data_IF_651584337682
#
_entry.id   IF_651584337682
#
_cell.length_a   1.000
_cell.length_b   1.000
_cell.length_c   1.000
_cell.angle_alpha   90.00
_cell.angle_beta   90.00
_cell.angle_gamma   90.00
#
_symmetry.space_group_name_H-M   'P 1'
#
loop_
_entity.id
_entity.type
_entity.pdbx_description
1 polymer ?
#
# COMPACT_ATOMS: atom_id res chain seq x y z
N UNK A 1 4.29 16.46 -7.73
CA UNK A 1 3.32 15.06 -6.92
C UNK A 1 3.32 14.38 -7.65
N UNK A 2 4.17 13.32 -6.79
CA UNK A 2 4.26 11.69 -7.35
C UNK A 2 2.97 10.94 -6.96
N UNK A 3 1.78 10.57 -7.74
CA UNK A 3 1.14 9.39 -7.44
C UNK A 3 1.41 8.28 -6.67
N UNK A 4 2.97 7.98 -6.52
CA UNK A 4 3.63 6.56 -5.85
C UNK A 4 5.13 7.12 -5.78
N UNK A 5 5.64 7.13 -4.51
CA UNK A 5 7.65 7.14 -4.78
C UNK A 5 7.72 6.59 -3.69
N UNK A 6 9.09 6.38 -4.40
CA UNK A 6 9.85 5.33 -4.71
C UNK A 6 11.36 5.02 -3.71
N UNK A 7 12.11 6.32 -4.25
CA UNK A 7 13.33 6.84 -3.72
C UNK A 7 13.11 8.40 -3.04
N UNK A 8 14.14 7.74 -1.78
CA UNK A 8 14.25 9.59 -1.49
C UNK A 8 15.97 9.39 -1.63
N UNK A 9 16.83 10.73 -1.86
CA UNK A 9 17.84 10.96 -1.72
C UNK A 9 18.38 12.08 -1.47
N UNK A 10 19.66 12.19 -0.70
CA UNK A 10 19.84 14.16 -0.45
C UNK A 10 20.88 14.64 -1.35
N UNK A 11 20.70 15.73 -2.01
CA UNK A 11 21.58 16.41 -2.86
C UNK A 11 22.97 16.21 -1.66
N UNK A 12 24.19 17.42 -2.37
CA UNK A 12 25.11 17.42 -1.26
C UNK A 12 24.55 18.78 -0.68
N UNK A 13 23.81 19.92 -0.98
CA UNK A 13 23.47 20.89 -0.53
C UNK A 13 22.46 20.53 0.69
N UNK A 14 22.06 19.34 0.85
CA UNK A 14 21.32 18.67 2.38
C UNK A 14 20.04 18.55 1.80
N UNK A 15 19.73 18.76 0.77
CA UNK A 15 17.86 19.25 0.48
C UNK A 15 17.47 17.63 0.28
N UNK A 16 16.47 17.33 0.79
CA UNK A 16 16.05 15.57 0.02
C UNK A 16 15.57 15.74 -1.69
N UNK A 17 15.74 14.76 -2.12
CA UNK A 17 14.89 14.53 -3.06
C UNK A 17 13.99 12.82 -3.72
N UNK A 18 13.06 13.24 -4.38
CA UNK A 18 12.05 12.16 -4.07
C UNK A 18 11.68 12.10 -5.89
N UNK A 19 12.12 10.54 -5.33
CA UNK A 19 12.23 9.92 -6.89
C UNK A 19 10.52 9.46 -6.90
N UNK A 20 9.71 9.48 -7.60
CA UNK A 20 8.34 9.13 -8.29
C UNK A 20 8.32 7.91 -9.42
N UNK A 21 7.82 6.65 -8.96
CA UNK A 21 7.67 5.84 -9.79
C UNK A 21 5.82 5.51 -9.88
N UNK A 22 5.24 4.70 -10.98
CA UNK A 22 4.06 4.17 -10.96
C UNK A 22 4.12 2.95 -10.45
N UNK A 23 3.85 2.06 -9.59
CA UNK A 23 3.46 0.76 -9.70
C UNK A 23 2.48 0.10 -10.70
N UNK A 24 2.18 -1.56 -10.82
CA UNK A 24 1.52 -2.00 -12.30
C UNK A 24 0.31 -2.33 -10.95
N UNK A 25 0.43 -1.83 -9.53
CA UNK A 25 -1.29 -2.30 -8.82
C UNK A 25 -1.93 -1.21 -9.22
N UNK A 26 -1.79 -0.31 -9.12
CA UNK A 26 -2.49 1.21 -9.05
C UNK A 26 -2.05 2.24 -10.02
N UNK A 27 -3.05 3.09 -9.99
CA UNK A 27 -2.87 4.42 -10.83
C UNK A 27 -2.82 4.12 -12.46
N UNK A 28 -3.78 2.97 -13.04
CA UNK A 28 -3.98 2.58 -14.43
C UNK A 28 -5.65 2.70 -14.36
N UNK A 29 -5.83 3.14 -16.22
CA UNK A 29 -6.96 3.11 -15.99
C UNK A 29 -7.03 1.49 -16.90
N UNK A 30 -8.85 0.52 -17.89
CA UNK A 30 -9.34 -0.12 -18.26
C UNK A 30 -8.05 -0.66 -19.34
N UNK A 31 -7.82 0.70 -19.80
CA UNK A 31 -6.68 0.74 -20.70
C UNK A 31 -5.74 0.57 -20.93
N UNK A 32 -5.33 -0.02 -19.50
CA UNK A 32 -3.60 -0.15 -19.25
C UNK A 32 -2.86 1.36 -19.60
N UNK A 33 -3.85 2.75 -19.09
CA UNK A 33 -2.92 3.37 -19.80
C UNK A 33 -2.80 4.36 -18.11
N UNK A 34 -1.91 4.73 -17.51
CA UNK A 34 -1.85 5.74 -16.49
C UNK A 34 -3.46 7.09 -16.74
N UNK A 35 -3.48 7.06 -15.15
CA UNK A 35 -5.23 8.02 -14.68
C UNK A 35 -4.31 9.40 -14.38
N UNK A 36 -2.94 9.34 -14.28
CA UNK A 36 -2.18 11.09 -14.10
C UNK A 36 -1.04 10.82 -15.14
N UNK A 37 -0.88 11.70 -15.43
CA UNK A 37 0.80 12.05 -16.23
C UNK A 37 1.46 12.37 -15.73
N UNK A 38 1.55 13.23 -14.51
CA UNK A 38 2.73 14.15 -14.55
C UNK A 38 3.18 14.39 -13.31
N UNK A 39 4.26 13.64 -12.79
CA UNK A 39 4.75 14.36 -11.13
C UNK A 39 5.39 15.21 -11.80
N UNK A 40 4.90 16.41 -10.54
CA UNK A 40 5.37 18.12 -10.61
C UNK A 40 6.73 17.92 -9.61
N UNK A 41 7.59 18.72 -10.00
CA UNK A 41 9.09 18.96 -9.55
C UNK A 41 9.21 20.59 -9.43
N UNK A 42 9.64 20.46 -8.14
CA UNK A 42 10.46 22.15 -8.41
C UNK A 42 12.01 22.40 -8.52
N UNK A 43 12.45 23.06 -8.39
CA UNK A 43 13.85 23.75 -8.85
C UNK A 43 14.35 24.46 -7.68
N UNK A 44 15.28 24.10 -7.24
CA UNK A 44 15.60 24.54 -5.55
C UNK A 44 17.64 24.83 -6.55
N UNK A 45 17.83 26.05 -6.21
CA UNK A 45 19.01 26.24 -6.27
C UNK A 45 19.47 25.76 -7.94
N UNK A 46 18.28 25.52 -8.78
CA UNK A 46 18.63 25.16 -10.02
C UNK A 46 18.50 23.65 -10.67
N UNK A 47 18.46 22.62 -9.22
CA UNK A 47 18.17 21.57 -9.28
C UNK A 47 16.76 20.95 -9.09
N UNK A 48 16.52 19.80 -10.03
CA UNK A 48 15.15 19.33 -9.37
C UNK A 48 14.78 18.91 -8.07
N UNK A 49 13.94 18.83 -7.17
CA UNK A 49 13.65 18.24 -6.23
C UNK A 49 13.33 16.60 -6.26
N UNK A 50 13.05 16.28 -7.62
CA UNK A 50 12.34 15.04 -7.87
C UNK A 50 12.62 14.66 -9.19
N UNK A 51 12.64 13.01 -9.68
CA UNK A 51 12.36 12.60 -10.69
C UNK A 51 11.66 11.60 -10.90
N UNK A 52 11.04 11.26 -12.44
CA UNK A 52 9.92 10.18 -12.63
C UNK A 52 11.05 9.18 -13.26
N UNK A 53 11.00 8.10 -12.59
CA UNK A 53 11.57 7.10 -12.86
C UNK A 53 10.70 6.02 -14.25
N UNK A 54 11.76 5.44 -14.83
CA UNK A 54 10.65 5.08 -16.18
C UNK A 54 10.92 3.94 -15.31
N UNK A 55 9.20 3.67 -15.96
CA UNK A 55 8.14 2.17 -15.60
C UNK A 55 8.85 0.94 -16.33
N UNK A 56 10.10 -0.15 -15.72
CA UNK A 56 9.76 -1.06 -16.42
C UNK A 56 8.71 -2.06 -16.74
N UNK A 57 7.83 -2.18 -15.91
CA UNK A 57 6.16 -2.95 -16.21
C UNK A 57 5.23 -2.12 -16.40
N UNK A 58 4.39 -2.43 -17.55
CA UNK A 58 3.03 -1.63 -18.03
C UNK A 58 2.11 -2.70 -17.77
N UNK A 59 1.09 -2.58 -17.09
CA UNK A 59 -0.28 -3.11 -17.10
C UNK A 59 -0.45 -3.74 -18.80
N UNK A 60 -1.52 -4.90 -19.22
CA UNK A 60 -2.08 -5.12 -20.26
C UNK A 60 -3.13 -4.57 -20.21
N UNK A 61 -3.76 -3.94 -21.05
CA UNK A 61 -5.33 -3.40 -21.47
C UNK A 61 -5.60 -4.22 -20.92
N UNK A 62 -6.75 -4.31 -20.15
CA UNK A 62 -7.82 -5.18 -19.80
C UNK A 62 -9.18 -5.38 -20.98
N UNK A 63 -9.49 -6.91 -21.37
CA UNK A 63 -10.11 -7.92 -22.03
C UNK A 63 -11.66 -7.11 -21.69
N UNK A 64 -12.61 -6.71 -22.80
CA UNK A 64 -13.95 -6.27 -23.10
C UNK A 64 -15.16 -6.87 -21.41
N UNK A 65 -14.14 -7.99 -21.31
CA UNK A 65 -15.40 -9.16 -19.97
C UNK A 65 -14.53 -8.11 -18.71
N UNK A 66 -13.40 -8.00 -18.76
CA UNK A 66 -12.74 -7.88 -17.62
C UNK A 66 -13.05 -6.51 -16.94
N UNK A 67 -13.11 -5.35 -18.09
CA UNK A 67 -13.86 -3.83 -18.70
C UNK A 67 -15.25 -3.82 -17.55
N UNK A 68 -15.71 -4.66 -17.42
CA UNK A 68 -17.11 -4.54 -17.12
C UNK A 68 -17.31 -4.12 -15.38
N UNK A 69 -16.20 -5.06 -14.91
CA UNK A 69 -15.76 -5.03 -13.64
C UNK A 69 -14.41 -4.30 -13.29
N UNK A 70 -14.14 -3.44 -13.67
CA UNK A 70 -12.77 -3.05 -13.28
C UNK A 70 -13.46 -1.68 -12.53
N UNK A 71 -12.65 -1.79 -11.62
CA UNK A 71 -12.85 -0.01 -10.95
C UNK A 71 -11.38 0.30 -11.03
N UNK A 72 -11.23 1.56 -11.41
CA UNK A 72 -9.91 2.48 -11.35
C UNK A 72 -10.02 2.66 -9.73
N UNK A 73 -7.96 1.99 -9.63
CA UNK A 73 -7.32 2.18 -8.54
C UNK A 73 -6.54 3.59 -8.43
N UNK A 74 -7.38 4.71 -7.72
CA UNK A 74 -7.06 6.01 -8.03
C UNK A 74 -6.39 6.26 -6.27
N UNK A 75 -5.43 6.82 -6.76
CA UNK A 75 -4.61 7.68 -5.45
C UNK A 75 -5.38 9.43 -5.71
N UNK A 76 -5.53 9.70 -4.21
CA UNK A 76 -5.89 10.53 -3.68
C UNK A 76 -4.80 11.70 -2.96
N UNK A 77 -4.41 13.15 -3.43
CA UNK A 77 -3.73 13.69 -2.61
C UNK A 77 -3.52 15.20 -2.27
N UNK A 78 -3.49 15.77 -1.18
CA UNK A 78 -3.32 16.90 -0.76
C UNK A 78 -3.21 17.99 -1.97
N UNK A 79 -3.67 19.06 -1.91
CA UNK A 79 -3.53 20.10 -2.98
C UNK A 79 -2.56 20.84 -2.85
N UNK A 80 -1.64 21.09 -1.69
CA UNK A 80 -0.51 21.83 -1.05
C UNK A 80 0.18 20.57 -0.20
N UNK A 81 1.41 21.58 -0.21
CA UNK A 81 2.21 20.82 1.32
C UNK A 81 1.98 21.06 2.71
N UNK A 82 1.27 20.92 2.87
CA UNK A 82 0.23 21.43 4.41
C UNK A 82 1.13 20.46 5.36
N UNK A 83 1.81 19.45 5.18
CA UNK A 83 1.19 18.21 6.29
C UNK A 83 2.93 18.03 6.98
N UNK A 84 3.21 17.71 7.87
CA UNK A 84 4.28 17.96 8.87
C UNK A 84 4.95 16.06 8.70
N UNK A 85 3.75 14.92 8.66
CA UNK A 85 3.92 13.62 8.50
C UNK A 85 2.76 13.02 7.46
N UNK A 86 3.12 12.00 7.35
CA UNK A 86 2.25 10.95 6.27
C UNK A 86 1.99 9.89 7.57
N UNK A 87 1.15 10.13 8.53
CA UNK A 87 1.46 8.93 9.27
C UNK A 87 0.29 7.64 9.59
N UNK A 88 -0.66 7.97 8.23
CA UNK A 88 -1.74 7.08 7.90
C UNK A 88 -1.63 5.92 7.54
N UNK A 89 -1.65 4.90 7.87
CA UNK A 89 -1.12 3.59 7.13
C UNK A 89 -1.61 2.87 5.45
N UNK A 90 -2.64 4.49 5.29
CA UNK A 90 -3.21 4.05 4.16
C UNK A 90 -2.51 5.56 3.00
N UNK A 91 -1.63 6.18 3.64
CA UNK A 91 -0.85 7.15 3.52
C UNK A 91 0.61 6.95 2.91
N UNK A 92 1.20 8.03 1.91
CA UNK A 92 2.81 7.67 1.11
C UNK A 92 3.56 9.14 0.95
N UNK A 93 4.35 9.91 1.14
CA UNK A 93 4.75 11.53 0.73
C UNK A 93 4.75 11.33 -0.44
N UNK A 94 3.72 11.75 -1.24
CA UNK A 94 3.65 12.71 -2.57
C UNK A 94 4.48 13.86 -3.23
N UNK A 95 5.28 14.41 -2.02
CA UNK A 95 6.09 15.41 -2.34
C UNK A 95 6.86 16.13 -1.27
N UNK A 96 7.96 16.21 -1.28
CA UNK A 96 8.46 17.30 -0.18
C UNK A 96 8.20 18.68 -0.55
N UNK A 97 8.21 19.71 -0.06
CA UNK A 97 7.99 21.12 -0.02
C UNK A 97 9.79 21.46 0.06
N UNK A 98 9.76 22.42 -0.77
CA UNK A 98 11.42 23.39 -1.29
C UNK A 98 11.78 23.77 0.55
N UNK A 99 13.29 23.40 1.17
CA UNK A 99 13.61 23.59 1.87
C UNK A 99 14.61 25.39 1.55
N UNK A 100 13.89 26.22 2.27
CA UNK A 100 14.92 27.36 1.55
C UNK A 100 15.84 27.63 2.74
N UNK A 101 15.84 27.26 4.11
CA UNK A 101 16.30 27.04 5.04
C UNK A 101 16.43 25.78 5.70
N UNK A 102 18.08 25.52 5.53
CA UNK A 102 18.38 24.19 5.99
C UNK A 102 18.36 23.51 7.43
N UNK A 103 18.58 24.62 8.06
CA UNK A 103 18.07 24.71 9.63
C UNK A 103 17.21 24.86 10.54
N UNK A 104 15.84 24.85 9.47
CA UNK A 104 14.60 24.51 9.37
C UNK A 104 14.49 22.71 10.19
N UNK A 105 14.13 22.66 11.64
CA UNK A 105 13.86 21.59 11.75
C UNK A 105 12.81 20.44 11.39
N UNK A 106 11.81 21.16 10.35
CA UNK A 106 10.06 20.57 9.80
C UNK A 106 10.45 20.43 8.46
N UNK A 107 10.37 19.27 7.99
CA UNK A 107 9.59 19.14 6.92
C UNK A 107 8.18 19.69 6.37
N UNK A 108 8.06 20.12 5.56
CA UNK A 108 6.33 20.10 4.76
C UNK A 108 6.50 19.05 3.57
N UNK A 109 5.19 18.33 3.75
CA UNK A 109 4.73 17.50 2.78
C UNK A 109 4.00 17.08 2.21
N UNK A 110 3.33 16.81 1.22
CA UNK A 110 1.79 16.39 0.27
C UNK A 110 1.69 14.91 0.40
N UNK A 111 1.22 15.02 1.42
CA UNK A 111 0.31 13.70 1.25
C UNK A 111 -0.52 13.22 0.39
N UNK A 112 -0.19 11.57 -0.38
CA UNK A 112 -1.34 11.06 -0.55
C UNK A 112 -1.51 10.05 -0.30
N UNK A 113 -3.18 9.40 -0.53
CA UNK A 113 -3.45 7.95 -0.21
C UNK A 113 -4.40 7.29 -1.00
N UNK A 114 -4.84 6.04 -0.76
CA UNK A 114 -5.20 5.21 -1.57
C UNK A 114 -5.85 3.94 -0.22
N UNK A 115 -6.65 3.66 -0.17
CA UNK A 115 -7.60 3.13 0.66
C UNK A 115 -6.82 1.64 0.96
N UNK A 116 -6.36 0.68 -0.53
CA UNK A 116 -6.20 -0.24 -0.41
C UNK A 116 -4.90 -0.33 0.22
N UNK A 117 -3.80 0.63 0.87
CA UNK A 117 -2.77 0.87 1.03
C UNK A 117 -2.62 -0.13 2.85
N UNK A 118 -3.87 0.28 3.59
CA UNK A 118 -4.28 -0.71 4.43
C UNK A 118 -3.22 -2.35 4.64
N UNK A 119 -3.16 -2.59 3.50
CA UNK A 119 -3.00 -3.87 3.70
C UNK A 119 -1.62 -4.08 3.25
N UNK A 120 -1.03 -2.83 3.45
CA UNK A 120 0.76 -3.00 3.03
C UNK A 120 1.21 -2.97 4.53
N UNK A 121 2.73 -4.03 4.66
CA UNK A 121 3.26 -4.20 5.68
C UNK A 121 4.43 -3.39 5.80
N UNK A 122 4.87 -2.83 7.17
CA UNK A 122 6.45 -2.01 6.88
C UNK A 122 7.08 -2.72 6.91
N UNK A 123 8.49 -2.09 6.53
CA UNK A 123 9.54 -2.78 6.02
C UNK A 123 10.72 -1.77 6.85
N UNK A 124 10.32 -1.31 7.75
CA UNK A 124 11.46 -0.39 8.58
C UNK A 124 12.05 1.23 8.32
N UNK A 125 12.75 1.41 8.54
CA UNK A 125 13.29 3.13 8.89
C UNK A 125 15.02 3.25 7.97
N UNK A 126 14.92 4.13 7.21
CA UNK A 126 16.04 4.19 6.61
C UNK A 126 16.63 5.36 7.01
N UNK A 127 18.13 5.61 7.53
CA UNK A 127 18.64 6.56 7.56
C UNK A 127 19.39 7.28 6.45
N UNK A 128 19.31 8.30 6.04
CA UNK A 128 19.52 8.80 4.82
C UNK A 128 20.21 10.24 5.08
N UNK A 129 22.05 9.86 4.93
CA UNK A 129 22.74 11.53 4.71
C UNK A 129 23.03 11.89 3.51
N UNK A 130 23.55 13.34 3.60
CA UNK A 130 23.71 14.14 2.23
C UNK A 130 24.52 13.53 1.28
N UNK A 131 24.23 13.47 0.12
CA UNK A 131 24.69 12.15 -1.03
C UNK A 131 24.35 10.83 -1.62
N UNK A 132 23.41 10.79 0.09
CA UNK A 132 23.26 8.88 -0.10
C UNK A 132 21.75 8.59 -0.59
N UNK A 133 21.64 7.62 -0.89
CA UNK A 133 19.87 7.42 -1.68
C UNK A 133 19.41 6.03 -0.97
N UNK A 134 18.42 5.92 -0.93
CA UNK A 134 17.36 4.56 -0.58
C UNK A 134 16.35 4.80 -1.46
N UNK A 135 16.58 3.17 -1.70
CA UNK A 135 16.03 3.08 -3.16
C UNK A 135 14.66 1.81 -2.55
N UNK A 136 13.03 2.06 -2.77
CA UNK A 136 12.31 1.02 -2.86
C UNK A 136 11.60 1.02 -4.18
N UNK A 137 10.77 0.76 -4.77
CA UNK A 137 9.68 0.16 -5.92
C UNK A 137 8.95 -0.98 -6.66
N UNK A 138 9.35 -1.43 -7.45
CA UNK A 138 8.75 -2.41 -7.90
C UNK A 138 9.81 -3.73 -7.43
N UNK A 139 8.93 -4.91 -6.73
CA UNK A 139 9.63 -5.67 -6.07
C UNK A 139 9.46 -6.91 -7.17
N UNK A 140 10.18 -7.13 -7.55
CA UNK A 140 10.09 -8.14 -8.49
C UNK A 140 10.38 -9.69 -8.19
N UNK A 141 9.48 -10.83 -8.54
CA UNK A 141 9.86 -11.84 -8.35
C UNK A 141 9.75 -12.85 -10.15
N UNK A 142 10.58 -13.68 -10.47
CA UNK A 142 10.85 -14.26 -12.03
C UNK A 142 10.44 -13.30 -12.98
N UNK A 143 10.89 -11.88 -12.62
CA UNK A 143 10.56 -10.78 -13.32
C UNK A 143 9.57 -10.04 -13.33
N UNK A 144 8.38 -10.60 -12.37
CA UNK A 144 6.92 -10.37 -11.86
C UNK A 144 7.03 -9.48 -10.57
N UNK A 145 6.49 -7.95 -10.62
CA UNK A 145 6.26 -7.53 -9.93
C UNK A 145 4.77 -7.93 -8.84
N UNK A 146 5.03 -8.23 -7.98
CA UNK A 146 4.60 -8.78 -7.02
C UNK A 146 4.00 -7.74 -5.52
N UNK A 147 5.08 -6.82 -5.25
CA UNK A 147 5.12 -5.55 -4.23
C UNK A 147 5.53 -4.27 -4.68
N UNK A 148 4.96 -3.19 -4.09
CA UNK A 148 5.61 -2.00 -4.11
C UNK A 148 6.17 -1.43 -3.01
N UNK A 149 7.29 -1.31 -3.04
CA UNK A 149 7.89 -0.55 -1.59
C UNK A 149 7.95 0.91 -2.00
N UNK A 150 6.81 1.67 -0.82
CA UNK A 150 6.74 2.95 -0.86
C UNK A 150 7.22 4.05 0.29
N UNK A 151 7.64 5.24 0.11
CA UNK A 151 7.77 5.91 1.36
C UNK A 151 6.50 6.59 2.08
N UNK A 152 6.66 5.85 3.27
CA UNK A 152 5.40 6.03 4.02
C UNK A 152 5.67 7.40 4.66
N UNK A 153 6.78 7.92 4.83
CA UNK A 153 7.24 9.46 6.04
C UNK A 153 8.61 9.66 5.52
N UNK A 154 8.82 10.99 5.99
CA UNK A 154 10.53 11.11 5.92
C UNK A 154 10.91 12.57 7.24
N UNK A 155 10.92 12.19 8.19
CA UNK A 155 11.74 13.29 8.90
C UNK A 155 13.16 13.81 8.91
N UNK A 156 13.14 14.90 8.92
CA UNK A 156 14.24 15.46 8.89
C UNK A 156 14.92 15.75 10.48
N UNK A 157 16.73 15.09 10.78
CA UNK A 157 17.08 15.49 11.84
C UNK A 157 18.02 16.00 11.88
N UNK A 158 18.91 16.46 12.86
CA UNK A 158 20.08 16.93 13.23
C UNK A 158 20.70 16.47 14.04
N UNK A 159 21.97 16.41 13.99
CA UNK A 159 23.24 15.92 14.56
C UNK A 159 23.77 16.98 15.58
N UNK A 160 24.40 17.08 16.68
CA UNK A 160 25.09 17.78 17.69
C UNK A 160 25.76 18.40 16.54
N UNK A 161 26.70 18.40 15.76
CA UNK A 161 27.42 18.77 15.00
C UNK A 161 26.96 19.78 13.80
N UNK A 162 25.24 19.96 14.17
CA UNK A 162 25.01 20.80 12.54
C UNK A 162 24.61 20.02 11.92
N UNK A 163 25.18 18.65 11.39
CA UNK A 163 24.92 17.72 10.09
C UNK A 163 23.35 17.37 10.23
N UNK A 164 22.62 17.29 8.87
CA UNK A 164 21.35 16.95 8.48
C UNK A 164 22.00 15.43 8.36
N UNK A 165 20.71 14.50 8.63
CA UNK A 165 20.10 13.83 8.33
C UNK A 165 18.61 13.64 7.97
N UNK A 166 18.38 12.59 7.39
CA UNK A 166 16.68 11.77 7.36
C UNK A 166 16.61 10.65 7.67
N UNK A 167 15.74 10.28 8.18
CA UNK A 167 14.75 9.28 8.41
C UNK A 167 13.57 8.97 7.83
N UNK A 168 13.76 8.21 6.69
CA UNK A 168 12.64 7.77 5.83
C UNK A 168 12.01 6.33 5.86
N UNK A 169 10.84 6.25 6.41
CA UNK A 169 9.79 4.72 6.54
C UNK A 169 9.55 4.64 5.53
N UNK A 170 9.80 3.38 5.28
CA UNK A 170 9.12 2.15 4.28
C UNK A 170 8.26 1.48 4.58
N UNK A 171 7.15 1.19 3.33
CA UNK A 171 6.28 -0.13 3.43
C UNK A 171 6.10 -0.19 2.23
N UNK A 172 5.67 -1.56 2.28
CA UNK A 172 5.44 -2.34 1.12
C UNK A 172 4.25 -2.80 0.66
N UNK A 173 3.56 -2.61 -0.50
CA UNK A 173 1.93 -2.36 -0.96
C UNK A 173 2.22 -4.14 -1.75
N UNK A 174 1.29 -5.25 -1.48
CA UNK A 174 1.30 -6.36 -2.74
C UNK A 174 -0.18 -6.18 -3.60
N UNK A 175 1.11 -6.23 -4.65
CA UNK A 175 0.37 -6.24 -5.95
C UNK A 175 -0.53 -7.57 -6.20
N UNK A 176 -1.68 -7.31 -5.75
CA UNK A 176 -3.08 -8.57 -5.89
C UNK A 176 -4.22 -7.90 -6.89
N UNK A 177 -4.82 -8.50 -7.05
CA UNK A 177 -4.57 -9.99 -7.88
C UNK A 177 -3.58 -9.71 -8.83
N UNK A 178 -2.73 -11.13 -9.14
CA UNK A 178 -1.17 -11.00 -10.08
C UNK A 178 -1.57 -10.26 -11.30
N UNK A 179 -0.99 -9.77 -12.33
CA UNK A 179 -1.12 -8.37 -12.94
C UNK A 179 -1.27 -9.11 -14.27
N UNK A 180 -1.02 -10.30 -14.53
CA UNK A 180 -1.21 -11.43 -15.47
C UNK A 180 -2.27 -12.45 -15.31
N UNK A 181 -3.08 -12.41 -14.23
CA UNK A 181 -4.56 -13.17 -13.62
C UNK A 181 -5.45 -12.02 -13.03
N UNK A 182 -6.04 -11.58 -13.86
CA UNK A 182 -7.05 -10.63 -13.60
C UNK A 182 -8.04 -11.51 -12.83
N UNK A 183 -7.84 -12.97 -13.23
CA UNK A 183 -9.00 -14.29 -12.57
C UNK A 183 -8.27 -15.49 -12.12
N UNK A 184 -8.03 -15.47 -10.64
CA UNK A 184 -7.72 -17.17 -10.59
C UNK A 184 -8.71 -17.86 -10.80
N UNK A 185 -8.42 -19.04 -11.59
CA UNK A 185 -9.35 -20.50 -11.44
C UNK A 185 -9.41 -20.98 -10.13
N UNK A 186 -10.55 -20.66 -9.38
CA UNK A 186 -10.58 -21.19 -8.60
C UNK A 186 -11.22 -22.74 -8.57
N UNK A 187 -11.12 -23.69 -8.63
CA UNK A 187 -11.62 -24.91 -8.65
C UNK A 187 -12.93 -25.03 -8.46
N UNK A 188 -13.98 -25.35 -9.08
CA UNK A 188 -15.59 -25.30 -8.93
C UNK A 188 -15.64 -26.04 -7.58
N UNK A 189 -14.86 -26.91 -6.34
CA UNK A 189 -15.03 -26.92 -5.60
C UNK A 189 -15.16 -26.14 -4.40
N UNK A 190 -14.01 -25.24 -4.75
CA UNK A 190 -13.96 -24.57 -4.01
C UNK A 190 -14.71 -23.23 -3.99
N UNK A 191 -14.99 -22.94 -5.43
CA UNK A 191 -15.81 -21.69 -5.73
C UNK A 191 -17.45 -22.22 -5.48
N UNK A 192 -18.02 -23.39 -5.20
CA UNK A 192 -19.11 -23.75 -4.24
C UNK A 192 -18.94 -23.46 -2.82
N UNK A 193 -17.72 -23.82 -2.12
CA UNK A 193 -17.30 -23.62 -0.69
C UNK A 193 -17.32 -22.08 -0.19
N UNK A 194 -16.75 -21.25 -1.52
CA UNK A 194 -16.76 -19.47 -1.22
C UNK A 194 -18.18 -19.45 -1.15
N UNK A 195 -19.61 -19.40 -1.71
CA UNK A 195 -20.25 -19.19 -2.30
C UNK A 195 -21.06 -19.31 -1.19
N UNK A 196 -21.11 -20.80 -0.79
CA UNK A 196 -21.82 -21.72 0.48
C UNK A 196 -21.31 -20.64 1.77
N UNK A 197 -20.47 -20.67 2.00
CA UNK A 197 -19.79 -19.65 3.49
C UNK A 197 -20.04 -18.09 3.26
N UNK A 198 -20.42 -17.95 2.22
CA UNK A 198 -20.70 -16.21 2.00
C UNK A 198 -21.78 -15.53 1.91
N UNK A 199 -22.33 -16.58 0.79
CA UNK A 199 -23.73 -15.86 0.64
C UNK A 199 -25.15 -16.33 1.60
N UNK A 200 -24.46 -17.29 2.87
CA UNK A 200 -25.09 -17.41 3.79
C UNK A 200 -24.57 -16.23 4.76
N UNK A 201 -23.88 -15.46 4.73
CA UNK A 201 -23.58 -14.28 6.14
C UNK A 201 -24.76 -13.24 5.18
N UNK A 202 -25.97 -13.95 5.92
CA UNK A 202 -26.90 -12.36 5.52
C UNK A 202 -26.38 -11.14 6.14
N UNK A 203 -26.31 -9.63 5.98
CA UNK A 203 -26.23 -9.13 6.36
C UNK A 203 -27.48 -8.74 7.80
N UNK A 204 -26.55 -8.60 8.80
CA UNK A 204 -27.60 -8.53 10.21
C UNK A 204 -28.47 -7.09 9.80
N UNK A 205 -29.55 -7.31 9.98
CA UNK A 205 -30.20 -6.06 9.49
C UNK A 205 -30.29 -5.37 10.86
N UNK A 206 -30.71 -3.96 11.29
CA UNK A 206 -30.62 -3.07 11.91
C UNK A 206 -31.78 -3.67 13.38
N UNK A 207 -32.35 -4.43 12.75
CA UNK A 207 -33.47 -4.82 13.68
C UNK A 207 -33.16 -6.53 13.93
N UNK A 208 -32.01 -7.15 13.45
CA UNK A 208 -31.27 -8.09 14.11
C UNK A 208 -30.23 -7.96 14.87
N UNK A 209 -29.66 -6.05 15.15
CA UNK A 209 -28.61 -6.30 16.08
C UNK A 209 -29.70 -5.08 17.09
N UNK A 210 -30.85 -4.83 17.02
CA UNK A 210 -31.17 -4.02 18.20
C UNK A 210 -31.95 -5.77 19.10
N UNK A 211 -32.17 -6.17 18.19
CA UNK A 211 -33.05 -7.91 18.98
C UNK A 211 -31.82 -8.97 19.95
N UNK A 212 -30.67 -8.26 19.52
CA UNK A 212 -29.36 -9.59 20.19
C UNK A 212 -28.69 -8.33 21.28
N UNK A 213 -29.16 -6.94 21.27
CA UNK A 213 -29.17 -5.85 22.44
C UNK A 213 -30.02 -6.33 23.55
N UNK A 214 -31.57 -6.25 23.25
CA UNK A 214 -32.02 -7.05 23.98
C UNK A 214 -32.34 -8.22 23.99
N UNK A 215 -31.99 -9.35 23.89
CA UNK A 215 -31.42 -10.45 24.52
C UNK A 215 -30.63 -10.71 25.46
N UNK A 216 -29.57 -9.53 25.58
CA UNK A 216 -28.65 -9.56 26.66
C UNK A 216 -27.42 -10.57 25.90
N UNK A 217 -27.24 -11.18 25.37
CA UNK A 217 -26.57 -12.67 25.08
C UNK A 217 -25.23 -11.53 24.43
N UNK A 218 -24.01 -11.48 25.47
CA UNK A 218 -23.24 -11.14 25.77
C UNK A 218 -21.71 -11.61 24.50
N UNK A 219 -21.11 -10.76 24.20
CA UNK A 219 -20.49 -10.98 23.00
C UNK A 219 -18.97 -11.67 22.85
N UNK A 220 -18.91 -12.68 24.20
CA UNK A 220 -17.57 -13.22 24.66
C UNK A 220 -17.70 -14.90 24.39
N UNK A 221 -18.61 -15.52 23.62
CA UNK A 221 -18.97 -17.17 23.39
C UNK A 221 -18.34 -17.37 22.26
N UNK A 222 -18.03 -16.83 21.37
CA UNK A 222 -17.84 -17.02 19.72
C UNK A 222 -16.22 -17.86 19.26
N UNK A 223 -15.57 -17.71 20.60
CA UNK A 223 -13.90 -17.90 19.93
C UNK A 223 -13.76 -19.29 20.69
N UNK A 224 -14.82 -20.19 21.22
CA UNK A 224 -13.91 -21.43 21.67
C UNK A 224 -14.75 -22.70 20.92
N UNK A 225 -15.10 -22.53 19.72
CA UNK A 225 -15.74 -23.36 18.83
C UNK A 225 -14.40 -23.85 17.47
N UNK A 226 -13.56 -23.82 17.57
CA UNK A 226 -12.33 -24.03 16.55
C UNK A 226 -11.25 -24.96 17.10
N UNK A 227 -11.59 -25.45 18.75
CA UNK A 227 -10.16 -26.40 19.13
C UNK A 227 -10.60 -27.56 19.19
N UNK A 228 -11.88 -28.11 18.98
CA UNK A 228 -12.08 -29.48 19.76
C UNK A 228 -13.02 -30.54 18.73
N UNK A 229 -12.11 -30.46 17.41
CA UNK A 229 -11.94 -31.44 16.32
C UNK A 229 -11.01 -32.05 15.17
N UNK A 230 -9.90 -31.66 16.26
CA UNK A 230 -9.02 -32.64 15.70
C UNK A 230 -8.17 -33.39 16.97
N UNK A 231 -8.94 -34.53 17.40
CA UNK A 231 -8.53 -35.72 17.70
C UNK A 231 -9.82 -36.48 18.34
N UNK A 232 -10.40 -37.42 17.60
CA UNK A 232 -11.02 -38.73 17.59
C UNK A 232 -10.40 -39.61 16.30
N UNK A 233 -9.25 -40.32 16.72
CA UNK A 233 -8.69 -41.48 15.78
C UNK A 233 -9.95 -42.57 15.80
N UNK A 234 -10.08 -43.09 14.65
CA UNK A 234 -10.36 -44.08 14.01
C UNK A 234 -9.89 -45.07 14.73
N UNK A 235 -10.33 -45.78 15.66
CA UNK A 235 -10.04 -47.29 16.03
C UNK A 235 -11.45 -48.40 15.42
N UNK A 236 -10.41 -49.08 14.60
CA UNK A 236 -11.23 -50.13 13.84
C UNK A 236 -11.23 -51.21 14.99
N UNK A 237 -12.76 -51.79 15.07
CA UNK A 237 -13.54 -52.90 15.84
C UNK A 237 -14.25 -54.00 14.83
N UNK A 238 -14.05 -54.59 14.14
CA UNK A 238 -15.04 -55.16 13.86
C UNK A 238 -14.88 -57.26 14.60
N UNK A 239 -16.02 -56.92 15.34
CA UNK A 239 -16.82 -58.23 15.93
C UNK A 239 -17.74 -58.71 15.18
N UNK A 240 -17.88 -59.86 14.78
CA UNK A 240 -18.88 -60.84 13.57
C UNK A 240 -18.70 -62.24 14.35
N UNK A 241 -19.84 -62.76 14.78
CA UNK A 241 -19.74 -63.89 15.25
C UNK A 241 -19.76 -65.16 14.60
#
# INVERSE_FOLDING_TARGET
MCDSSLTSSSLPSGNPVLGCARPTCFGWNADGMPITQSAQFFRIQGEPDGFLRKTIVIPNKMTSSDKAYFKPQVAHCESSFASGTCYRNVQWVGGIAPIYDINSTSLSMQCCWYDALRHSTDRGMATVKPGQIVLGGEVLRDRRQYAFDYVSDVFKKQNLDGSVYYEVSIRRFPCLPMPDQLTTNVEKALRNEIINRFENVRPKTHRDTLQALRSGESPQRSLELLDTKETAGRVDGRHVS
#
